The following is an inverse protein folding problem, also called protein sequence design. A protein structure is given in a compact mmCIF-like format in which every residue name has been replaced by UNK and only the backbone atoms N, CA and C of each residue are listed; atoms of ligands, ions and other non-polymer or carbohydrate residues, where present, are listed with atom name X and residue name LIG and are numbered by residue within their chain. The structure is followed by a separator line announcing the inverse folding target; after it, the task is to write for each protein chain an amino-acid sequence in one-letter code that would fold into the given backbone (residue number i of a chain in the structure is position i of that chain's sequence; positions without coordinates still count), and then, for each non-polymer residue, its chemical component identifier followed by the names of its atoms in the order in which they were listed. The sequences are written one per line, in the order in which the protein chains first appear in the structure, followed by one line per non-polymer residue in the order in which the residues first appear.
data_IF_178720112335
#
_entry.id   IF_178720112335
#
_cell.length_a   1.000
_cell.length_b   1.000
_cell.length_c   1.000
_cell.angle_alpha   90.00
_cell.angle_beta   90.00
_cell.angle_gamma   90.00
#
_symmetry.space_group_name_H-M   'P 1'
#
loop_
_entity.id
_entity.type
_entity.pdbx_description
1 polymer ?
#
# COMPACT_ATOMS: atom_id res chain seq x y z
N UNK A 1 -45.47 10.31 13.27
CA UNK A 1 -44.12 9.98 13.06
C UNK A 1 -43.53 11.20 12.59
N UNK A 2 -42.39 11.97 12.95
CA UNK A 2 -41.32 13.12 12.82
C UNK A 2 -40.14 12.64 11.36
N UNK A 3 -39.41 11.58 11.50
CA UNK A 3 -38.58 11.39 10.08
C UNK A 3 -39.00 9.69 9.61
N UNK A 4 -38.54 10.19 8.33
CA UNK A 4 -38.59 9.38 7.43
C UNK A 4 -37.38 9.33 6.66
N UNK A 5 -36.36 8.66 7.56
CA UNK A 5 -35.23 8.61 6.23
C UNK A 5 -34.90 7.91 5.10
N UNK A 6 -35.86 7.14 4.72
CA UNK A 6 -35.92 6.87 3.54
C UNK A 6 -36.44 7.79 2.20
N UNK A 7 -36.88 9.39 2.72
CA UNK A 7 -36.97 9.87 1.65
C UNK A 7 -36.13 10.43 0.81
N UNK A 8 -34.91 10.34 1.30
CA UNK A 8 -33.81 10.55 0.95
C UNK A 8 -33.04 9.74 -0.40
N UNK A 9 -33.42 8.16 -0.01
CA UNK A 9 -33.22 7.02 -0.89
C UNK A 9 -33.97 6.46 -1.75
N UNK A 10 -35.28 7.10 -2.38
CA UNK A 10 -36.45 6.66 -2.96
C UNK A 10 -35.88 6.66 -4.34
N UNK A 11 -34.92 7.20 -4.73
CA UNK A 11 -34.69 7.13 -6.45
C UNK A 11 -32.83 7.17 -6.34
N UNK A 12 -32.15 6.90 -7.54
CA UNK A 12 -30.79 6.94 -7.82
C UNK A 12 -30.70 8.30 -7.82
N UNK A 13 -30.85 9.53 -8.31
CA UNK A 13 -30.37 10.84 -8.36
C UNK A 13 -30.99 11.14 -6.52
N UNK A 14 -31.27 10.72 -6.32
CA UNK A 14 -31.35 11.63 -4.54
C UNK A 14 -30.33 10.71 -4.16
N UNK A 15 -30.28 9.95 -3.78
CA UNK A 15 -29.08 8.69 -3.42
C UNK A 15 -27.73 9.29 -3.50
N UNK A 16 -27.55 9.79 -5.03
CA UNK A 16 -26.45 10.29 -5.85
C UNK A 16 -26.44 11.91 -4.96
N UNK A 17 -27.05 12.67 -4.63
CA UNK A 17 -26.98 14.11 -4.20
C UNK A 17 -26.43 14.06 -2.71
N UNK A 18 -26.75 13.12 -2.02
CA UNK A 18 -26.59 12.74 -0.81
C UNK A 18 -25.65 11.60 -0.34
N UNK A 19 -24.61 11.79 -1.38
CA UNK A 19 -23.71 10.91 -1.26
C UNK A 19 -22.18 11.73 -0.51
N UNK A 20 -21.96 11.30 0.68
CA UNK A 20 -20.91 11.91 0.93
C UNK A 20 -19.84 11.01 0.87
N UNK A 21 -19.36 9.99 0.48
CA UNK A 21 -17.91 9.76 0.07
C UNK A 21 -18.39 8.96 -1.49
N UNK A 22 -16.92 9.89 -1.85
CA UNK A 22 -16.55 9.57 -3.30
C UNK A 22 -15.70 8.63 -3.36
N UNK A 23 -14.97 8.10 -4.40
CA UNK A 23 -13.86 7.06 -4.82
C UNK A 23 -13.83 7.55 -6.32
N UNK A 24 -12.49 8.09 -6.77
CA UNK A 24 -11.77 7.92 -7.64
C UNK A 24 -10.42 7.28 -8.28
N UNK A 25 -10.07 6.64 -9.18
CA UNK A 25 -8.87 6.51 -9.84
C UNK A 25 -7.89 7.51 -8.67
N UNK A 26 -7.55 9.00 -8.99
CA UNK A 26 -6.71 8.99 -8.16
C UNK A 26 -6.56 9.05 -6.83
N UNK A 27 -7.40 8.52 -5.90
CA UNK A 27 -7.13 7.93 -4.70
C UNK A 27 -6.63 6.12 -4.56
N UNK A 28 -5.94 5.43 -5.58
CA UNK A 28 -5.95 4.54 -5.06
C UNK A 28 -4.08 4.33 -6.00
N UNK A 29 -3.38 3.49 -4.67
CA UNK A 29 -2.35 3.65 -5.28
C UNK A 29 -2.16 2.06 -5.58
N UNK A 30 -1.61 1.75 -6.80
CA UNK A 30 -1.58 0.25 -7.46
C UNK A 30 -0.63 -0.52 -7.14
N UNK A 31 -0.51 -1.59 -6.50
CA UNK A 31 0.32 -2.55 -6.19
C UNK A 31 1.23 -3.39 -6.84
N UNK A 32 2.48 -3.25 -7.83
CA UNK A 32 2.94 -3.53 -8.62
C UNK A 32 3.96 -4.62 -8.31
N UNK A 33 4.05 -6.05 -8.40
CA UNK A 33 4.65 -7.20 -7.49
C UNK A 33 5.87 -7.39 -8.93
N UNK A 34 6.69 -7.00 -9.15
CA UNK A 34 8.00 -7.25 -9.77
C UNK A 34 8.94 -7.82 -9.60
N UNK A 35 9.29 -8.38 -10.95
CA UNK A 35 10.99 -9.62 -10.86
C UNK A 35 11.74 -9.42 -11.53
N UNK A 36 13.04 -10.30 -12.09
CA UNK A 36 14.27 -9.95 -13.00
C UNK A 36 14.09 -10.43 -14.51
N UNK A 37 12.78 -11.52 -14.19
CA UNK A 37 11.98 -12.71 -15.06
C UNK A 37 11.39 -11.74 -15.98
N UNK A 38 11.76 -11.32 -17.64
CA UNK A 38 10.99 -11.11 -18.82
C UNK A 38 9.59 -11.29 -19.12
N UNK A 39 9.18 -12.12 -18.83
CA UNK A 39 7.78 -12.94 -18.82
C UNK A 39 7.19 -12.85 -17.39
N UNK A 40 5.74 -12.33 -17.61
CA UNK A 40 4.88 -12.74 -16.56
C UNK A 40 4.10 -13.61 -16.30
N UNK A 41 4.78 -14.16 -14.17
CA UNK A 41 5.01 -15.13 -13.61
C UNK A 41 3.76 -15.03 -12.72
N UNK A 42 2.34 -16.12 -12.94
CA UNK A 42 1.09 -15.85 -12.25
C UNK A 42 1.63 -16.04 -10.59
N UNK A 43 0.43 -15.51 -9.79
CA UNK A 43 0.78 -15.53 -8.41
C UNK A 43 -0.36 -16.16 -8.07
N UNK A 44 -0.08 -17.59 -7.79
CA UNK A 44 -0.93 -18.62 -7.41
C UNK A 44 -2.10 -18.84 -6.21
N UNK A 45 -1.97 -17.73 -5.35
CA UNK A 45 -2.55 -17.60 -4.06
C UNK A 45 -3.70 -16.47 -4.70
N UNK A 46 -3.39 -15.45 -5.63
CA UNK A 46 -3.51 -14.41 -5.65
C UNK A 46 -4.54 -14.41 -7.33
N UNK A 47 -5.06 -14.59 -7.53
CA UNK A 47 -6.16 -14.98 -8.95
C UNK A 47 -6.37 -13.66 -9.76
N UNK A 48 -5.35 -13.85 -11.00
CA UNK A 48 -5.67 -12.61 -11.78
C UNK A 48 -4.24 -11.38 -11.19
N UNK A 49 -3.45 -12.11 -10.55
CA UNK A 49 -2.35 -11.05 -10.11
C UNK A 49 -1.02 -11.86 -10.55
N UNK A 50 -0.28 -10.80 -11.05
CA UNK A 50 1.23 -11.74 -11.63
C UNK A 50 2.44 -10.99 -11.09
N UNK A 51 3.35 -11.76 -10.95
CA UNK A 51 4.27 -10.84 -10.89
C UNK A 51 5.12 -10.51 -12.22
N UNK A 52 4.70 -9.13 -12.24
CA UNK A 52 5.65 -8.51 -14.03
C UNK A 52 6.51 -8.55 -14.68
N UNK A 53 6.92 -9.30 -15.70
CA UNK A 53 8.19 -8.72 -16.66
C UNK A 53 8.82 -7.85 -16.45
N UNK A 54 9.67 -7.43 -16.27
CA UNK A 54 10.54 -6.61 -16.17
C UNK A 54 10.33 -5.56 -16.96
N UNK A 55 10.43 -5.55 -18.39
CA UNK A 55 10.03 -4.61 -19.31
C UNK A 55 8.53 -4.55 -19.84
N UNK A 56 8.80 -5.53 -20.52
CA UNK A 56 6.98 -5.73 -21.18
C UNK A 56 6.08 -5.33 -19.97
N UNK A 57 5.61 -6.83 -19.25
CA UNK A 57 4.49 -6.77 -18.43
C UNK A 57 4.44 -5.67 -17.79
N UNK A 58 5.75 -5.17 -16.98
CA UNK A 58 5.26 -3.82 -16.23
C UNK A 58 4.63 -2.74 -16.85
N UNK A 59 5.67 -2.58 -17.97
CA UNK A 59 4.52 -1.51 -18.38
C UNK A 59 3.57 -1.44 -19.19
N UNK A 60 3.31 -2.15 -19.78
CA UNK A 60 1.61 -2.91 -20.21
C UNK A 60 0.68 -2.27 -19.28
N UNK A 61 1.07 -3.28 -17.40
CA UNK A 61 0.11 -3.39 -16.79
C UNK A 61 0.29 -1.53 -16.47
N UNK A 62 1.27 -0.84 -16.24
CA UNK A 62 1.22 1.16 -15.83
C UNK A 62 0.18 1.58 -16.91
N UNK A 63 0.56 1.24 -18.21
CA UNK A 63 -0.21 2.04 -19.48
C UNK A 63 -1.67 1.47 -19.39
N UNK A 64 -2.71 0.88 -18.70
CA UNK A 64 -3.68 -0.06 -18.34
C UNK A 64 -4.41 0.42 -17.07
N UNK A 65 -3.77 0.82 -15.98
CA UNK A 65 -3.80 1.94 -14.75
C UNK A 65 -4.14 2.86 -15.41
N UNK A 66 -3.53 3.59 -16.39
CA UNK A 66 -3.06 4.49 -16.99
C UNK A 66 -4.12 5.57 -17.59
N UNK A 67 -4.58 4.54 -18.24
CA UNK A 67 -5.49 4.73 -19.25
C UNK A 67 -7.23 4.51 -18.27
N UNK A 68 -7.28 4.05 -17.04
CA UNK A 68 -8.32 4.37 -16.16
C UNK A 68 -8.02 5.42 -15.42
N UNK A 69 -7.25 5.82 -15.50
CA UNK A 69 -7.29 7.55 -14.61
C UNK A 69 -5.88 6.94 -13.08
N UNK A 70 -5.47 5.84 -12.95
CA UNK A 70 -5.15 5.54 -12.02
C UNK A 70 -3.24 5.85 -12.17
N UNK A 71 -2.60 6.53 -11.39
CA UNK A 71 -1.19 7.24 -11.74
C UNK A 71 -0.09 7.19 -10.23
N UNK A 72 -0.49 6.74 -9.34
CA UNK A 72 0.11 6.34 -8.58
C UNK A 72 -0.19 4.92 -8.48
N UNK A 73 1.38 3.82 -7.98
CA UNK A 73 1.99 2.67 -7.86
C UNK A 73 2.98 3.03 -6.72
N UNK A 74 3.02 1.48 -6.11
CA UNK A 74 3.71 1.09 -5.10
C UNK A 74 4.86 -0.16 -5.90
N UNK A 75 5.89 -0.34 -5.47
CA UNK A 75 6.98 -1.21 -6.25
C UNK A 75 6.89 -2.64 -4.45
N UNK A 76 6.93 -3.90 -5.20
CA UNK A 76 7.05 -4.83 -4.49
C UNK A 76 8.15 -5.68 -4.97
N UNK A 77 9.12 -6.47 -4.83
CA UNK A 77 10.02 -6.83 -5.24
C UNK A 77 10.04 -8.50 -5.20
N UNK A 78 10.31 -9.33 -5.88
CA UNK A 78 10.64 -10.52 -5.72
C UNK A 78 12.07 -10.94 -5.90
N UNK A 79 12.88 -11.06 -5.07
CA UNK A 79 14.41 -10.87 -4.87
C UNK A 79 14.72 -12.67 -5.47
N UNK A 80 15.91 -12.37 -6.35
CA UNK A 80 16.06 -14.14 -6.66
C UNK A 80 16.91 -14.60 -4.70
N UNK A 81 16.71 -15.85 -4.62
CA UNK A 81 17.56 -16.19 -3.52
C UNK A 81 18.86 -16.21 -3.04
N UNK A 82 19.47 -15.97 -4.60
CA UNK A 82 21.30 -15.92 -5.13
C UNK A 82 21.69 -14.58 -4.21
N UNK A 83 20.79 -13.66 -4.03
CA UNK A 83 20.71 -12.05 -3.66
C UNK A 83 20.28 -11.49 -2.33
N UNK A 84 19.73 -12.73 -1.63
CA UNK A 84 19.03 -12.87 -0.12
C UNK A 84 20.42 -12.98 0.65
N UNK A 85 20.26 -11.83 1.49
CA UNK A 85 21.73 -12.17 2.99
C UNK A 85 21.15 -11.82 3.89
N UNK A 86 21.51 -12.01 5.24
CA UNK A 86 20.99 -11.96 6.52
C UNK A 86 20.84 -10.33 6.68
N UNK A 87 21.38 -9.37 6.25
CA UNK A 87 21.50 -8.22 6.51
C UNK A 87 20.62 -7.38 5.38
N UNK A 88 20.51 -8.31 4.67
CA UNK A 88 19.17 -7.63 3.38
C UNK A 88 20.31 -6.54 2.95
N UNK A 89 21.25 -6.68 1.95
CA UNK A 89 21.89 -5.83 1.65
C UNK A 89 21.95 -5.37 -0.22
N UNK A 90 21.28 -6.32 -0.82
CA UNK A 90 20.66 -6.32 -1.96
C UNK A 90 19.65 -4.63 -2.04
N UNK A 91 18.73 -4.46 -0.39
CA UNK A 91 17.83 -3.79 -0.66
C UNK A 91 18.56 -2.17 -0.97
N UNK A 92 19.59 -1.60 -0.68
CA UNK A 92 20.12 -0.68 -1.05
C UNK A 92 21.19 -0.41 -2.17
N UNK A 93 21.45 -1.70 -2.98
CA UNK A 93 21.97 -2.12 -4.46
C UNK A 93 21.29 -1.17 -5.39
N UNK A 94 21.91 0.26 -5.98
CA UNK A 94 21.85 1.17 -6.77
C UNK A 94 21.54 0.81 -7.88
N UNK A 95 21.76 -0.38 -8.23
CA UNK A 95 21.62 -1.02 -10.22
C UNK A 95 20.60 -2.13 -9.37
N UNK A 96 19.90 -2.70 -8.36
CA UNK A 96 19.18 -3.58 -7.96
C UNK A 96 17.77 -3.35 -8.57
N UNK A 97 16.63 -4.53 -8.34
CA UNK A 97 15.65 -4.62 -9.64
C UNK A 97 14.82 -3.03 -9.15
N UNK A 98 14.47 -3.26 -7.46
CA UNK A 98 13.90 -1.65 -7.39
C UNK A 98 14.22 -0.44 -7.94
N UNK A 99 15.27 0.10 -7.76
CA UNK A 99 16.18 1.18 -8.31
C UNK A 99 15.72 1.57 -10.03
N UNK A 100 16.45 0.02 -10.65
CA UNK A 100 16.52 0.17 -11.72
C UNK A 100 14.46 0.50 -12.47
N UNK A 101 13.84 -0.01 -11.81
CA UNK A 101 12.17 -0.35 -12.14
C UNK A 101 11.94 1.08 -11.96
N UNK A 102 12.14 1.87 -10.72
CA UNK A 102 11.81 3.14 -10.79
C UNK A 102 12.36 4.15 -11.82
N UNK A 103 13.40 4.30 -12.36
CA UNK A 103 14.28 4.69 -13.45
C UNK A 103 13.63 4.54 -14.72
N UNK A 104 13.47 3.25 -14.67
CA UNK A 104 12.39 2.66 -16.18
C UNK A 104 11.00 3.59 -16.32
N UNK A 105 10.60 3.45 -14.97
CA UNK A 105 9.38 4.16 -15.01
C UNK A 105 9.27 5.63 -15.30
N UNK A 106 9.81 6.11 -14.26
CA UNK A 106 10.45 7.72 -14.45
C UNK A 106 10.75 8.21 -15.69
N UNK A 107 11.35 7.61 -16.79
CA UNK A 107 11.70 8.00 -17.89
C UNK A 107 10.42 7.79 -19.03
N UNK A 108 9.74 7.07 -18.88
CA UNK A 108 8.68 6.36 -19.64
C UNK A 108 7.02 7.27 -19.00
N UNK A 109 7.13 7.77 -17.86
CA UNK A 109 5.95 8.14 -17.48
C UNK A 109 6.73 9.44 -16.13
N UNK A 110 6.72 9.99 -16.45
CA UNK A 110 7.41 11.23 -15.64
C UNK A 110 6.42 11.63 -14.81
N UNK A 111 5.30 11.80 -14.79
CA UNK A 111 4.13 12.21 -14.71
C UNK A 111 3.17 11.26 -13.25
N UNK A 112 4.03 9.82 -13.23
CA UNK A 112 3.36 9.11 -12.71
C UNK A 112 3.86 9.35 -10.71
N UNK A 113 3.26 8.73 -10.22
CA UNK A 113 3.79 8.67 -8.56
C UNK A 113 4.14 7.61 -8.37
N UNK A 114 5.43 7.17 -8.00
CA UNK A 114 6.20 6.27 -7.44
C UNK A 114 6.48 5.91 -5.98
N UNK A 115 5.83 5.23 -5.32
CA UNK A 115 6.04 4.11 -4.08
C UNK A 115 7.01 3.83 -4.02
N UNK A 116 7.36 3.16 -2.65
CA UNK A 116 8.49 1.91 -2.35
C UNK A 116 8.32 1.68 -0.92
N UNK A 117 8.25 0.35 -1.21
CA UNK A 117 8.58 -0.47 0.32
C UNK A 117 9.62 -0.41 1.24
N UNK A 118 9.49 0.29 2.19
CA UNK A 118 10.94 0.13 3.21
C UNK A 118 11.07 -1.14 3.93
N UNK A 119 11.75 -2.10 3.65
CA UNK A 119 11.81 -3.20 4.22
C UNK A 119 12.67 -4.12 3.91
N UNK A 120 13.05 -5.70 4.79
CA UNK A 120 14.13 -6.29 4.39
C UNK A 120 13.93 -7.39 3.85
N UNK A 121 12.91 -7.66 4.52
CA UNK A 121 11.95 -9.04 4.23
C UNK A 121 12.12 -9.99 2.90
N UNK A 122 11.74 -9.28 1.34
CA UNK A 122 12.23 -9.41 0.18
C UNK A 122 13.85 -10.37 -0.35
N UNK A 123 14.53 -9.03 0.96
CA UNK A 123 16.05 -9.55 0.54
C UNK A 123 16.84 -10.24 1.52
N UNK A 124 16.08 -10.44 2.39
CA UNK A 124 16.51 -10.72 4.15
C UNK A 124 16.80 -12.72 3.86
N UNK A 125 17.79 -13.75 3.36
CA UNK A 125 17.71 -15.08 4.12
C UNK A 125 16.69 -15.47 4.81
N UNK A 126 16.26 -14.89 5.81
CA UNK A 126 15.49 -15.32 7.06
C UNK A 126 14.24 -14.70 7.00
N UNK A 127 13.58 -14.02 5.93
CA UNK A 127 12.50 -13.76 5.60
C UNK A 127 11.77 -12.79 6.48
N UNK A 128 12.37 -11.97 7.68
CA UNK A 128 12.03 -11.10 8.35
C UNK A 128 12.17 -9.59 7.80
N UNK A 129 11.56 -8.22 8.65
CA UNK A 129 11.37 -7.20 8.03
C UNK A 129 12.70 -6.60 8.51
N UNK A 130 13.52 -7.00 9.52
CA UNK A 130 14.51 -7.02 10.22
C UNK A 130 15.90 -8.17 10.06
N UNK A 131 16.42 -7.17 10.45
CA UNK A 131 18.47 -8.04 10.53
C UNK A 131 17.68 -8.93 11.74
N UNK A 132 18.27 -10.41 12.37
CA UNK A 132 18.04 -11.21 13.01
C UNK A 132 19.24 -11.57 13.73
N UNK A 133 19.20 -11.54 14.63
CA UNK A 133 20.29 -11.99 15.41
C UNK A 133 20.38 -14.14 15.62
N UNK A 134 21.47 -14.48 16.07
CA UNK A 134 21.75 -15.61 16.24
C UNK A 134 20.55 -16.61 17.50
N UNK A 135 20.30 -15.93 18.26
CA UNK A 135 19.32 -15.88 19.26
C UNK A 135 17.81 -15.94 18.89
N UNK A 136 17.47 -15.17 17.66
CA UNK A 136 16.22 -14.99 17.01
C UNK A 136 15.89 -14.04 17.25
N UNK A 137 16.83 -13.00 17.90
CA UNK A 137 16.16 -11.05 17.92
C UNK A 137 15.77 -10.51 16.81
N UNK A 138 15.02 -9.96 16.53
CA UNK A 138 14.88 -8.94 15.90
C UNK A 138 15.92 -7.35 16.49
N UNK A 139 16.94 -7.18 15.29
CA UNK A 139 17.77 -6.12 15.76
C UNK A 139 17.15 -4.98 15.21
N UNK A 140 16.57 -3.79 16.50
CA UNK A 140 16.08 -2.48 15.74
C UNK A 140 17.56 -1.69 15.48
N UNK A 141 18.31 -1.18 16.19
CA UNK A 141 18.47 0.10 15.11
C UNK A 141 19.30 -0.40 14.11
N UNK A 142 20.08 -1.38 14.12
CA UNK A 142 21.34 -2.28 13.04
C UNK A 142 19.91 -2.16 11.74
N UNK A 143 18.85 -2.50 11.69
CA UNK A 143 17.95 -2.59 10.73
C UNK A 143 17.65 -1.38 10.65
N UNK A 144 17.38 -0.66 11.15
CA UNK A 144 16.86 1.11 11.16
C UNK A 144 18.12 1.67 9.92
N UNK A 145 19.32 1.32 10.21
CA UNK A 145 20.66 1.42 9.53
C UNK A 145 20.36 1.06 8.13
N UNK A 146 20.33 -0.17 7.69
CA UNK A 146 20.34 -0.18 6.89
C UNK A 146 18.67 -0.27 6.21
N UNK A 147 17.84 0.02 6.70
CA UNK A 147 16.49 0.84 5.90
C UNK A 147 16.79 2.53 5.64
N UNK A 148 18.06 2.89 6.17
CA UNK A 148 18.49 4.51 5.97
C UNK A 148 18.80 4.35 4.39
N UNK A 149 19.87 3.39 4.40
CA UNK A 149 20.39 3.46 3.36
C UNK A 149 19.26 2.75 1.70
N UNK A 150 19.04 1.96 2.27
CA UNK A 150 17.44 1.84 0.71
C UNK A 150 16.63 2.67 0.59
N UNK A 151 16.11 3.88 1.47
CA UNK A 151 15.31 4.65 1.41
C UNK A 151 16.06 5.39 0.53
N UNK A 152 17.19 5.92 1.00
CA UNK A 152 18.37 6.82 -0.15
C UNK A 152 18.44 6.46 -1.55
N UNK A 153 18.87 4.84 -1.61
CA UNK A 153 18.93 4.75 -2.47
C UNK A 153 17.89 4.12 -3.71
N UNK A 154 16.59 4.18 -3.14
CA UNK A 154 15.63 4.62 -3.79
C UNK A 154 15.28 6.17 -3.83
N UNK A 155 15.03 7.01 -3.56
CA UNK A 155 15.14 8.48 -3.22
C UNK A 155 16.04 8.96 -4.39
N UNK A 156 17.39 8.24 -4.62
CA UNK A 156 18.11 8.19 -5.46
C UNK A 156 17.64 8.25 -6.85
N UNK A 157 17.33 7.29 -7.09
CA UNK A 157 16.41 6.61 -8.13
C UNK A 157 15.32 6.76 -8.43
N UNK A 158 14.60 8.03 -7.96
CA UNK A 158 13.26 8.92 -8.43
C UNK A 158 12.03 8.41 -7.53
N UNK A 159 12.22 7.86 -6.29
CA UNK A 159 10.51 7.33 -5.74
C UNK A 159 10.43 8.97 -5.43
N UNK A 160 9.02 9.04 -5.52
CA UNK A 160 7.91 10.33 -4.68
C UNK A 160 7.87 9.96 -3.18
N UNK A 161 7.40 8.95 -3.03
CA UNK A 161 7.20 8.17 -1.45
C UNK A 161 7.89 7.38 -1.25
N UNK A 162 8.68 6.98 -0.31
CA UNK A 162 9.50 6.21 0.54
C UNK A 162 7.99 5.53 1.96
N UNK A 163 7.99 4.34 1.67
CA UNK A 163 6.59 3.53 2.62
C UNK A 163 7.27 2.81 3.33
N UNK A 164 7.75 2.87 4.66
CA UNK A 164 8.46 1.93 5.49
C UNK A 164 7.62 1.26 5.82
N UNK A 165 7.57 -0.17 6.14
CA UNK A 165 6.74 -1.33 6.44
C UNK A 165 7.25 -2.39 7.89
N UNK A 166 8.27 -2.13 7.75
CA UNK A 166 9.45 -2.91 8.75
C UNK A 166 8.58 -2.97 10.27
N UNK A 167 8.21 -1.88 10.64
CA UNK A 167 7.58 -1.78 11.98
C UNK A 167 8.62 -1.54 13.21
N UNK A 168 10.08 -0.96 13.09
CA UNK A 168 10.66 -0.91 13.52
C UNK A 168 10.77 0.22 14.61
N UNK A 169 11.35 0.65 15.44
CA UNK A 169 10.96 1.99 16.53
C UNK A 169 12.23 2.85 16.15
N UNK A 170 11.53 4.33 15.74
CA UNK A 170 12.42 5.54 15.67
C UNK A 170 12.61 5.64 14.01
N UNK A 171 12.03 4.36 13.60
CA UNK A 171 12.41 4.41 11.73
C UNK A 171 12.44 5.67 11.28
N UNK A 172 10.97 6.33 11.45
CA UNK A 172 10.35 7.55 10.29
C UNK A 172 11.08 8.47 10.56
N UNK A 173 12.13 8.77 12.11
CA UNK A 173 12.87 9.75 12.33
C UNK A 173 14.25 9.88 11.55
N UNK A 174 14.47 8.70 11.66
CA UNK A 174 16.10 7.95 11.47
C UNK A 174 15.74 7.96 9.64
N UNK A 175 14.80 7.47 9.02
CA UNK A 175 14.62 7.62 7.24
C UNK A 175 14.77 9.11 6.60
N UNK A 176 13.83 10.38 7.79
CA UNK A 176 13.71 11.90 7.01
C UNK A 176 14.95 12.17 7.23
N UNK A 177 15.59 11.52 8.41
CA UNK A 177 17.06 12.52 8.58
C UNK A 177 18.21 11.74 7.89
N UNK A 178 18.16 10.92 7.07
CA UNK A 178 18.61 10.06 5.96
C UNK A 178 18.54 10.90 4.76
N UNK A 179 17.16 11.29 4.37
CA UNK A 179 16.87 11.96 3.13
C UNK A 179 17.19 13.55 3.18
N UNK A 180 17.18 14.07 4.01
CA UNK A 180 17.42 15.53 4.13
C UNK A 180 19.05 15.59 4.40
N UNK A 181 19.46 14.74 4.68
CA UNK A 181 21.15 14.56 4.65
C UNK A 181 21.88 14.46 3.15
N UNK A 182 21.02 13.72 2.37
CA UNK A 182 20.83 13.56 1.00
C UNK A 182 20.55 14.95 0.09
N UNK A 183 19.97 15.50 0.61
CA UNK A 183 19.08 16.54 -0.21
C UNK A 183 18.03 16.15 -0.92
N UNK A 184 17.15 15.21 -0.41
CA UNK A 184 15.90 14.31 -0.37
C UNK A 184 14.32 15.08 0.03
N UNK A 185 14.68 16.22 0.13
CA UNK A 185 13.46 17.00 1.11
C UNK A 185 11.97 17.09 0.38
N UNK A 186 12.06 16.78 -0.45
CA UNK A 186 11.00 16.82 -1.36
C UNK A 186 10.17 15.25 -1.66
N UNK A 187 10.62 14.28 -0.75
CA UNK A 187 10.29 12.78 -1.25
C UNK A 187 9.73 12.86 0.67
N UNK A 188 8.35 12.31 0.60
CA UNK A 188 7.32 12.05 1.23
C UNK A 188 7.47 10.87 1.98
N UNK A 189 7.30 11.01 3.10
CA UNK A 189 7.33 9.32 3.96
C UNK A 189 5.65 8.86 4.47
N UNK A 190 5.25 7.69 3.68
CA UNK A 190 4.34 6.99 4.18
C UNK A 190 4.27 5.79 4.95
N UNK A 191 3.64 6.17 6.49
CA UNK A 191 4.23 5.27 7.64
C UNK A 191 3.39 4.22 7.57
N UNK A 192 3.73 3.18 7.72
CA UNK A 192 3.07 2.10 8.07
C UNK A 192 2.48 2.04 9.12
N UNK A 193 2.05 2.91 9.98
CA UNK A 193 1.90 3.28 11.51
C UNK A 193 1.06 2.64 12.11
N UNK A 194 0.29 1.46 11.63
CA UNK A 194 -0.96 0.54 12.35
C UNK A 194 -0.64 -0.57 11.61
N UNK A 195 0.63 -1.19 11.35
CA UNK A 195 0.44 -2.39 11.07
C UNK A 195 0.32 -3.76 11.77
N UNK A 196 -0.89 -4.69 11.47
CA UNK A 196 -0.98 -5.62 12.53
C UNK A 196 -0.61 -6.76 12.20
N UNK A 197 -0.56 -7.96 13.44
CA UNK A 197 0.35 -9.37 12.92
C UNK A 197 -1.25 -10.01 12.60
N UNK A 198 -1.44 -9.82 10.97
CA UNK A 198 -2.70 -10.58 10.54
C UNK A 198 -2.29 -11.91 9.59
N UNK A 199 -3.41 -12.92 9.80
CA UNK A 199 -3.93 -14.09 9.13
C UNK A 199 -4.15 -13.53 7.60
N UNK A 200 -4.11 -12.46 7.14
CA UNK A 200 -4.82 -11.95 5.55
C UNK A 200 -3.53 -11.71 4.95
N UNK A 201 -2.25 -12.00 5.44
CA UNK A 201 -1.12 -11.83 4.29
C UNK A 201 -0.30 -12.87 3.82
N UNK A 202 -1.04 -13.71 4.02
CA UNK A 202 -0.52 -15.26 3.45
C UNK A 202 -0.17 -14.88 2.05
N UNK A 203 -1.07 -14.56 0.99
CA UNK A 203 -1.10 -14.44 -0.42
C UNK A 203 0.11 -13.74 -0.76
N UNK A 204 0.22 -12.70 0.14
CA UNK A 204 1.25 -11.90 -0.42
C UNK A 204 2.77 -11.93 0.41
N UNK A 205 2.47 -12.86 0.81
CA UNK A 205 3.90 -13.64 1.10
C UNK A 205 4.31 -14.77 0.59
N UNK A 206 3.45 -15.53 -0.74
CA UNK A 206 3.87 -16.17 -1.64
C UNK A 206 4.42 -15.25 -2.61
N UNK A 207 3.46 -14.17 -3.08
CA UNK A 207 4.23 -13.58 -4.33
C UNK A 207 5.07 -12.72 -3.81
N UNK A 208 6.01 -12.51 -3.03
CA UNK A 208 7.61 -11.48 -2.60
C UNK A 208 8.26 -13.03 -2.38
N UNK A 209 7.98 -13.87 -2.16
CA UNK A 209 8.52 -15.37 -1.23
C UNK A 209 9.49 -14.77 0.07
N UNK A 210 8.95 -13.76 0.82
CA UNK A 210 8.97 -13.01 1.90
C UNK A 210 8.53 -14.33 3.36
N UNK A 211 8.16 -15.78 3.32
CA UNK A 211 7.88 -15.79 4.22
C UNK A 211 8.83 -15.85 5.59
N UNK A 212 8.75 -15.79 6.45
CA UNK A 212 9.52 -15.65 7.93
C UNK A 212 10.00 -17.29 8.14
N UNK A 213 11.61 -17.64 7.92
CA UNK A 213 12.14 -19.10 8.22
C UNK A 213 12.13 -19.93 9.19
N UNK A 214 11.21 -19.06 10.35
CA UNK A 214 11.80 -19.12 11.56
C UNK A 214 10.95 -18.63 12.24
N UNK A 215 10.36 -18.25 14.05
CA UNK A 215 9.27 -17.61 14.27
C UNK A 215 7.61 -16.69 13.63
N UNK A 216 7.69 -15.92 13.80
CA UNK A 216 6.61 -14.80 13.17
C UNK A 216 6.99 -13.73 13.49
N UNK A 217 6.39 -12.92 13.12
CA UNK A 217 6.21 -11.23 12.88
C UNK A 217 5.85 -10.71 14.05
N UNK A 218 5.17 -11.40 15.14
CA UNK A 218 4.42 -10.88 16.31
C UNK A 218 5.76 -9.74 16.99
N UNK A 219 6.64 -9.76 17.33
CA UNK A 219 7.79 -9.07 18.43
C UNK A 219 7.73 -7.94 17.54
N UNK A 220 7.62 -6.98 16.34
CA UNK A 220 7.28 -5.95 16.02
C UNK A 220 5.93 -5.37 14.92
N UNK A 221 4.99 -6.33 14.56
CA UNK A 221 3.83 -6.08 13.85
C UNK A 221 2.87 -6.12 15.42
N UNK A 222 2.12 -5.45 15.15
CA UNK A 222 1.15 -4.33 16.38
C UNK A 222 0.15 -5.96 16.49
N UNK A 223 -0.37 -6.12 17.94
CA UNK A 223 -1.29 -7.37 18.44
C UNK A 223 -2.63 -6.46 17.81
N UNK A 224 -3.23 -8.02 17.13
CA UNK A 224 -4.57 -7.82 16.52
C UNK A 224 -5.49 -7.33 17.71
N UNK A 225 -4.94 -7.68 19.15
CA UNK A 225 -5.81 -6.99 20.03
C UNK A 225 -5.99 -6.10 20.43
N UNK A 226 -4.87 -5.00 20.12
CA UNK A 226 -4.35 -3.74 20.84
C UNK A 226 -5.21 -2.49 20.03
N UNK A 227 -5.64 -1.94 20.52
CA UNK A 227 -6.63 -0.74 19.88
C UNK A 227 -5.91 0.32 20.20
N UNK A 228 -5.23 0.55 21.28
CA UNK A 228 -5.12 2.04 21.41
C UNK A 228 -3.58 2.22 21.32
N UNK A 229 -2.92 0.93 21.03
CA UNK A 229 -1.42 1.20 20.35
C UNK A 229 -1.06 1.63 19.41
N UNK A 230 -2.43 1.82 18.67
CA UNK A 230 -2.63 3.11 17.28
C UNK A 230 -2.04 4.09 16.79
N UNK A 231 -2.52 4.55 18.32
CA UNK A 231 -2.38 5.98 18.51
C UNK A 231 -0.97 6.63 19.56
N UNK A 232 -0.66 5.38 19.86
CA UNK A 232 0.89 5.43 20.45
C UNK A 232 1.59 5.57 19.09
N UNK A 233 1.33 4.66 18.14
CA UNK A 233 2.30 4.64 17.18
C UNK A 233 2.17 5.85 16.19
N UNK A 234 0.79 6.28 15.81
CA UNK A 234 0.91 7.32 15.24
C UNK A 234 1.31 8.67 16.01
N UNK A 235 1.46 8.92 16.85
CA UNK A 235 1.95 10.15 17.42
C UNK A 235 3.36 10.16 17.75
N UNK A 236 4.12 8.94 17.56
CA UNK A 236 5.58 8.88 17.36
C UNK A 236 5.73 8.86 15.85
N UNK A 237 4.98 8.33 14.84
CA UNK A 237 5.40 8.50 13.47
C UNK A 237 4.89 9.94 13.05
N UNK A 238 4.47 10.90 13.97
CA UNK A 238 4.44 12.13 13.24
C UNK A 238 4.99 13.08 13.81
N UNK A 239 5.44 12.84 14.96
CA UNK A 239 6.72 13.33 15.78
C UNK A 239 8.16 13.32 15.15
N UNK A 240 7.89 12.18 14.54
CA UNK A 240 9.42 11.58 13.87
C UNK A 240 8.91 11.97 12.10
N UNK A 241 8.32 12.82 11.63
CA UNK A 241 7.71 13.48 10.38
C UNK A 241 7.04 12.67 9.57
N UNK A 242 6.80 11.87 9.63
CA UNK A 242 5.67 10.98 8.52
C UNK A 242 4.97 12.37 7.67
N UNK A 243 4.53 11.75 7.18
CA UNK A 243 3.66 13.24 6.12
C UNK A 243 2.45 12.04 5.94
N UNK A 244 2.05 10.64 5.85
CA UNK A 244 0.82 9.92 5.71
C UNK A 244 1.06 9.34 6.37
N UNK A 245 0.04 8.51 6.75
CA UNK A 245 -0.16 7.34 8.00
C UNK A 245 -0.82 6.33 7.00
N UNK A 246 -0.43 4.99 7.32
CA UNK A 246 -1.50 4.09 6.74
C UNK A 246 -1.62 2.91 7.70
N UNK A 247 -3.06 2.23 7.63
CA UNK A 247 -3.60 1.14 8.65
C UNK A 247 -3.13 -0.18 7.62
N UNK A 248 -2.64 -1.01 8.04
CA UNK A 248 -3.07 -2.50 7.21
C UNK A 248 -3.33 -3.58 8.09
N UNK A 249 -4.47 -4.66 7.63
CA UNK A 249 -5.08 -4.38 7.01
C UNK A 249 -6.28 -2.94 6.83
N UNK A 250 -7.19 -2.97 6.00
CA UNK A 250 -7.70 -1.81 5.66
C UNK A 250 -9.38 -2.60 6.06
N UNK A 251 -10.08 -3.59 5.94
CA UNK A 251 -11.75 -3.84 6.10
C UNK A 251 -11.64 -3.81 7.54
N UNK A 252 -10.34 -5.47 8.06
CA UNK A 252 -10.81 -5.62 9.37
C UNK A 252 -10.39 -4.20 10.52
N UNK A 253 -9.75 -3.48 10.41
CA UNK A 253 -9.29 -2.22 10.84
C UNK A 253 -10.05 -0.98 10.68
N UNK A 254 -11.39 -0.68 10.37
CA UNK A 254 -12.14 0.37 10.00
C UNK A 254 -12.09 1.24 11.07
N UNK A 255 -11.98 0.48 12.25
CA UNK A 255 -12.51 1.38 13.47
C UNK A 255 -10.84 2.11 14.00
N UNK A 256 -9.81 1.29 13.61
CA UNK A 256 -8.72 2.42 13.16
C UNK A 256 -8.44 3.30 12.68
N UNK A 257 -8.82 3.11 11.17
CA UNK A 257 -8.40 3.90 10.58
C UNK A 257 -9.78 5.48 10.89
N UNK A 258 -10.63 5.00 11.84
CA UNK A 258 -11.55 5.84 11.79
C UNK A 258 -10.87 6.62 13.13
N UNK A 259 -10.14 5.90 14.12
CA UNK A 259 -9.46 6.20 14.95
C UNK A 259 -8.47 7.03 14.69
N UNK A 260 -7.57 7.04 13.86
CA UNK A 260 -6.68 7.74 13.41
C UNK A 260 -6.97 9.00 12.70
N UNK A 261 -8.19 9.25 12.19
CA UNK A 261 -8.59 10.26 11.35
C UNK A 261 -9.14 11.10 12.32
N UNK A 262 -9.72 10.74 13.67
CA UNK A 262 -10.29 11.29 14.81
C UNK A 262 -8.91 12.22 15.11
N UNK A 263 -7.64 11.94 15.39
CA UNK A 263 -6.79 11.98 16.02
C UNK A 263 -5.42 12.76 15.54
N UNK A 264 -5.61 13.00 14.01
CA UNK A 264 -4.64 13.02 13.14
C UNK A 264 -4.87 14.40 12.23
N UNK A 265 -4.60 15.09 11.63
CA UNK A 265 -4.83 16.03 10.72
C UNK A 265 -3.82 15.14 9.59
N UNK A 266 -2.84 14.45 9.19
CA UNK A 266 -2.75 14.10 8.67
C UNK A 266 -3.31 13.12 7.12
N UNK A 267 -2.79 12.77 6.32
CA UNK A 267 -3.85 12.08 5.34
C UNK A 267 -3.59 10.78 5.78
N UNK A 268 -4.83 9.97 5.86
CA UNK A 268 -4.87 8.42 6.47
C UNK A 268 -5.29 7.47 5.16
N UNK A 269 -4.05 6.88 4.85
CA UNK A 269 -4.21 5.35 3.75
C UNK A 269 -4.42 4.47 4.40
N UNK A 270 -5.67 3.35 3.45
CA UNK A 270 -5.54 1.68 4.49
C UNK A 270 -5.13 1.00 2.94
N UNK A 271 -4.55 -0.11 3.39
CA UNK A 271 -4.09 -1.16 2.39
C UNK A 271 -5.09 -2.38 2.41
N UNK A 272 -5.95 -2.33 1.70
CA UNK A 272 -6.75 -3.89 1.01
C UNK A 272 -5.75 -4.54 0.64
N UNK A 273 -5.24 -5.91 1.94
CA UNK A 273 -4.53 -6.52 1.47
C UNK A 273 -4.55 -7.93 0.83
N UNK A 274 -3.44 -8.74 0.30
CA UNK A 274 -4.27 -9.87 -0.40
C UNK A 274 -5.27 -11.14 0.06
N UNK A 275 -5.11 -11.18 1.67
CA UNK A 275 -6.27 -11.85 1.76
C UNK A 275 -7.66 -11.71 1.61
N UNK A 276 -7.81 -10.76 1.79
CA UNK A 276 -8.93 -9.68 1.81
C UNK A 276 -9.44 -9.40 0.01
N UNK A 277 -8.26 -9.29 -0.63
CA UNK A 277 -8.43 -9.45 -2.06
C UNK A 277 -9.14 -11.03 -2.50
N UNK A 278 -8.16 -12.28 -2.23
CA UNK A 278 -8.11 -13.28 -2.42
C UNK A 278 -9.67 -14.00 -1.73
N UNK A 279 -10.14 -13.43 -0.72
CA UNK A 279 -11.69 -13.75 -0.25
C UNK A 279 -12.73 -13.33 -1.07
N UNK A 280 -12.83 -11.76 -1.92
CA UNK A 280 -13.62 -11.43 -2.63
C UNK A 280 -13.14 -12.08 -4.18
N UNK A 281 -12.56 -12.50 -4.55
CA UNK A 281 -11.97 -13.47 -5.75
C UNK A 281 -12.74 -14.74 -5.25
N UNK A 282 -12.28 -15.37 -4.68
CA UNK A 282 -12.79 -16.56 -4.20
C UNK A 282 -14.83 -16.93 -4.15
N UNK A 283 -15.12 -15.91 -3.46
CA UNK A 283 -16.32 -15.96 -3.16
C UNK A 283 -17.25 -15.33 -4.58
N UNK A 284 -16.65 -14.66 -5.29
CA UNK A 284 -16.82 -14.50 -6.73
C UNK A 284 -17.01 -15.54 -7.49
N UNK A 285 -16.26 -16.16 -7.84
CA UNK A 285 -15.30 -17.53 -8.20
C UNK A 285 -16.47 -18.25 -8.30
N UNK A 286 -16.58 -18.92 -6.90
CA UNK A 286 -18.32 -19.38 -6.64
C UNK A 286 -19.71 -19.11 -6.28
N UNK A 287 -19.81 -17.96 -6.76
CA UNK A 287 -21.03 -17.28 -7.13
C UNK A 287 -21.67 -16.59 -5.86
N UNK A 288 -20.95 -16.86 -4.68
CA UNK A 288 -21.65 -16.17 -3.06
C UNK A 288 -22.05 -14.81 -3.30
N UNK A 289 -21.33 -14.06 -4.33
CA UNK A 289 -21.08 -12.58 -4.26
C UNK A 289 -20.68 -11.90 -5.27
N UNK A 290 -21.47 -10.89 -5.56
CA UNK A 290 -20.98 -10.32 -7.13
C UNK A 290 -19.76 -9.53 -6.68
N UNK A 291 -18.29 -9.64 -7.43
CA UNK A 291 -17.51 -9.90 -7.23
C UNK A 291 -16.83 -8.08 -7.01
N UNK A 292 -17.40 -7.60 -8.09
CA UNK A 292 -17.27 -6.13 -8.65
C UNK A 292 -18.25 -5.28 -7.49
N UNK A 293 -19.17 -5.12 -7.46
CA UNK A 293 -19.94 -4.61 -6.54
C UNK A 293 -19.27 -5.08 -4.89
N UNK A 294 -18.92 -6.01 -4.54
CA UNK A 294 -18.49 -5.96 -3.43
C UNK A 294 -16.65 -5.46 -2.97
N UNK A 295 -16.02 -5.41 -4.24
CA UNK A 295 -15.12 -4.79 -4.15
C UNK A 295 -15.10 -3.29 -4.17
N UNK A 296 -15.99 -2.76 -5.62
CA UNK A 296 -16.28 -1.40 -5.11
C UNK A 296 -16.82 -1.21 -3.26
N UNK A 297 -17.52 -1.78 -3.07
CA UNK A 297 -18.12 -1.44 -1.43
C UNK A 297 -17.41 -1.65 -0.46
N UNK A 298 -15.52 -2.64 -0.44
CA UNK A 298 -15.03 -2.70 0.47
C UNK A 298 -14.23 -1.13 0.78
N UNK A 299 -13.96 -0.89 -0.87
CA UNK A 299 -12.90 0.34 -0.77
C UNK A 299 -13.76 1.47 -0.98
N UNK A 300 -14.75 2.16 -1.02
CA UNK A 300 -15.97 3.25 -0.57
C UNK A 300 -15.77 2.50 1.06
N UNK A 301 -15.66 1.66 1.87
CA UNK A 301 -16.03 1.27 3.38
C UNK A 301 -14.51 2.06 3.65
N UNK A 302 -13.53 2.06 3.21
CA UNK A 302 -12.11 2.21 3.45
C UNK A 302 -11.79 3.86 3.37
N UNK A 303 -12.81 4.31 2.59
CA UNK A 303 -12.88 5.78 2.23
C UNK A 303 -13.47 6.25 3.43
N UNK A 304 -14.68 5.42 3.57
CA UNK A 304 -15.57 6.26 4.68
C UNK A 304 -15.27 6.98 5.66
N UNK A 305 -14.13 6.35 6.61
CA UNK A 305 -13.62 7.40 7.79
C UNK A 305 -13.00 8.83 7.71
N UNK A 306 -12.19 8.80 6.10
CA UNK A 306 -12.10 10.16 5.91
C UNK A 306 -12.79 11.43 5.69
N UNK A 307 -13.87 11.19 5.05
CA UNK A 307 -14.68 12.14 5.32
C UNK A 307 -15.55 13.19 6.29
N UNK A 308 -15.31 13.07 7.61
CA UNK A 308 -15.54 13.71 8.77
C UNK A 308 -14.75 14.87 8.96
N UNK A 309 -13.78 15.09 8.11
CA UNK A 309 -12.70 16.51 8.69
C UNK A 309 -12.46 17.43 7.92
N UNK A 310 -13.53 17.39 6.25
CA UNK A 310 -13.30 18.37 5.16
C UNK A 310 -14.18 19.80 6.02
N UNK A 311 -12.95 20.57 6.65
CA UNK A 311 -13.68 22.17 6.99
C UNK A 311 -14.06 22.30 5.79
N UNK A 312 -15.34 22.65 5.92
CA UNK A 312 -15.84 23.76 4.86
C UNK A 312 -14.75 24.68 4.30
N UNK A 313 -13.76 24.36 2.66
CA UNK A 313 -13.52 25.48 1.77
C UNK A 313 -14.76 25.15 0.77
N UNK A 314 -15.71 25.36 1.02
CA UNK A 314 -16.60 26.00 -0.49
C UNK A 314 -16.28 26.78 -1.28
N UNK A 315 -15.71 25.77 -2.54
CA UNK A 315 -14.80 26.15 -3.79
C UNK A 315 -15.91 25.55 -4.96
N UNK A 316 -17.02 26.20 -5.53
CA UNK A 316 -17.49 24.99 -6.75
C UNK A 316 -16.83 25.49 -7.72
N UNK A 317 -16.10 24.10 -8.07
CA UNK A 317 -15.69 24.27 -9.38
C UNK A 317 -16.90 22.70 -9.92
N UNK A 318 -17.33 23.40 -10.77
CA UNK A 318 -18.92 22.84 -11.86
C UNK A 318 -17.79 22.21 -12.78
N UNK A 319 -17.64 21.00 -12.69
CA UNK A 319 -16.89 20.21 -14.03
C UNK A 319 -17.39 19.00 -14.11
N UNK A 320 -18.08 18.74 -15.31
CA UNK A 320 -19.02 17.68 -16.07
C UNK A 320 -18.48 16.40 -15.63
N UNK A 321 -19.21 15.61 -14.78
CA UNK A 321 -19.29 14.02 -14.27
C UNK A 321 -19.48 13.25 -15.91
N UNK A 322 -18.40 13.06 -16.25
CA UNK A 322 -18.46 11.80 -16.94
C UNK A 322 -18.53 11.20 -16.09
N UNK A 323 -19.40 10.08 -16.06
CA UNK A 323 -19.83 8.96 -15.43
C UNK A 323 -18.60 7.70 -16.39
N UNK A 324 -17.97 7.38 -16.25
CA UNK A 324 -17.25 6.52 -16.79
C UNK A 324 -18.44 5.43 -16.95
N UNK A 325 -19.13 5.02 -18.22
CA UNK A 325 -20.17 3.94 -18.30
C UNK A 325 -18.60 2.88 -18.49
N UNK A 326 -18.63 2.01 -17.63
CA UNK A 326 -18.00 0.83 -17.66
C UNK A 326 -19.29 -0.20 -18.72
N UNK A 327 -18.70 0.07 -19.80
CA UNK A 327 -19.53 -0.39 -20.83
C UNK A 327 -18.46 -0.88 -21.95
N UNK A 328 -17.88 -1.47 -21.75
CA UNK A 328 -17.32 -2.98 -22.76
C UNK A 328 -16.71 -3.51 -21.96
N UNK A 329 -17.03 -5.25 -22.70
CA UNK A 329 -16.72 -6.52 -22.27
C UNK A 329 -15.58 -6.64 -21.37
N UNK A 330 -15.07 -8.02 -20.93
CA UNK A 330 -14.27 -8.32 -19.73
C UNK A 330 -13.02 -7.99 -20.16
N UNK A 331 -12.81 -7.26 -20.33
CA UNK A 331 -11.02 -6.74 -20.05
C UNK A 331 -11.06 -6.06 -18.34
N UNK A 332 -11.49 -7.17 -17.24
CA UNK A 332 -11.39 -6.83 -16.18
C UNK A 332 -9.99 -5.42 -15.96
N UNK A 333 -9.98 -4.55 -15.12
CA UNK A 333 -8.63 -3.88 -14.33
C UNK A 333 -8.01 -5.53 -13.39
N UNK A 334 -6.85 -5.93 -13.43
CA UNK A 334 -6.21 -6.56 -13.25
C UNK A 334 -6.43 -6.44 -12.04
N UNK A 335 -6.65 -6.97 -10.67
CA UNK A 335 -6.53 -6.82 -9.21
C UNK A 335 -6.22 -5.25 -9.10
N UNK A 336 -7.29 -4.94 -8.35
CA UNK A 336 -7.35 -4.09 -7.68
C UNK A 336 -6.91 -4.65 -5.83
N UNK A 337 -5.87 -4.67 -6.10
CA UNK A 337 -5.12 -4.88 -4.53
C UNK A 337 -4.72 -3.49 -4.56
N UNK A 338 -5.49 -2.24 -3.53
CA UNK A 338 -5.33 -1.06 -3.46
C UNK A 338 -5.01 -0.68 -2.08
N UNK A 339 -4.06 0.20 -2.33
CA UNK A 339 -3.86 1.11 -1.13
C UNK A 339 -5.29 2.40 -1.37
N UNK A 340 -5.94 2.87 -0.48
CA UNK A 340 -6.78 3.63 -0.85
C UNK A 340 -6.71 5.27 0.26
#
# INVERSE_FOLDING_TARGET
MAKHPRRNRKSPALRAAFQETSISPANFVLPLFIHEGEEDAPIGAMPGCYRLGWRHGLLDEVYKARDVGVNSFVLFPKVPDALKSPTGDEAYNDNGLVPRTIRLLKDKFPDIVIYTDVALDPYSSDGHDGIVREDGVIMNDETVYQLCKQTVSQARAGADVVSPSDMMDGRIGALRSALDAEGFHDVSIMSYTAKYASSFYGPFREALDSNPRFGDKKTYQMNPANYREALIETAADEAEGADILLVKPGLPYLDIIRLLRDNSALPIAAYQVSGEYSMIKAAGALGMVDEQKVMMESLMCGRHPDLLRASSCCGAVRHGAQVVKYSRGPAAIPALHAIV
#
